data_IF_504972449085
#
_entry.id   IF_504972449085
#
_cell.length_a   1.000
_cell.length_b   1.000
_cell.length_c   1.000
_cell.angle_alpha   90.00
_cell.angle_beta   90.00
_cell.angle_gamma   90.00
#
_symmetry.space_group_name_H-M   'P 1'
#
loop_
_entity.id
_entity.type
_entity.pdbx_description
1 polymer ?
#
# COMPACT_ATOMS: atom_id res chain seq x y z
N UNK A 1 -47.14 -25.44 -39.63
CA UNK A 1 -46.85 -26.39 -38.19
C UNK A 1 -47.03 -25.64 -37.52
N UNK A 2 -47.74 -26.47 -36.46
CA UNK A 2 -48.93 -25.92 -35.54
C UNK A 2 -47.41 -26.28 -34.00
N UNK A 3 -48.05 -26.04 -33.16
CA UNK A 3 -47.09 -25.99 -31.80
C UNK A 3 -47.40 -27.30 -31.00
N UNK A 4 -48.73 -27.75 -31.39
CA UNK A 4 -49.53 -28.61 -31.16
C UNK A 4 -48.92 -29.98 -31.54
N UNK A 5 -48.56 -30.20 -33.20
CA UNK A 5 -47.75 -31.15 -33.41
C UNK A 5 -46.90 -31.80 -32.95
N UNK A 6 -45.46 -30.88 -32.53
CA UNK A 6 -44.53 -31.40 -31.74
C UNK A 6 -44.38 -32.57 -30.25
N UNK A 7 -43.34 -33.41 -30.72
CA UNK A 7 -43.23 -34.19 -29.58
C UNK A 7 -42.38 -33.70 -28.50
N UNK A 8 -43.08 -34.15 -27.50
CA UNK A 8 -43.00 -33.63 -25.73
C UNK A 8 -41.12 -33.79 -26.13
N UNK A 9 -40.18 -34.79 -26.44
CA UNK A 9 -38.72 -33.86 -26.05
C UNK A 9 -38.31 -32.76 -27.11
N UNK A 10 -39.31 -32.55 -27.96
CA UNK A 10 -38.86 -31.36 -28.86
C UNK A 10 -39.69 -29.97 -28.38
N UNK A 11 -40.22 -30.32 -27.95
CA UNK A 11 -40.96 -28.93 -27.10
C UNK A 11 -39.79 -28.73 -25.38
N UNK A 12 -39.27 -29.95 -25.03
CA UNK A 12 -38.38 -29.36 -24.24
C UNK A 12 -37.79 -28.87 -24.50
N UNK A 13 -36.85 -29.31 -25.58
CA UNK A 13 -35.42 -28.29 -26.30
C UNK A 13 -35.76 -27.21 -26.67
N UNK A 14 -36.79 -26.92 -27.69
CA UNK A 14 -37.41 -25.67 -27.40
C UNK A 14 -37.77 -24.85 -26.35
N UNK A 15 -38.23 -25.19 -25.30
CA UNK A 15 -38.14 -24.58 -24.22
C UNK A 15 -36.94 -24.11 -23.32
N UNK A 16 -35.57 -24.95 -23.68
CA UNK A 16 -34.22 -25.03 -23.31
C UNK A 16 -33.59 -23.76 -24.22
N UNK A 17 -33.65 -23.98 -25.66
CA UNK A 17 -33.65 -23.08 -26.45
C UNK A 17 -33.72 -21.73 -26.25
N UNK A 18 -35.08 -21.66 -25.99
CA UNK A 18 -35.32 -20.14 -25.91
C UNK A 18 -35.04 -19.78 -24.45
N UNK A 19 -34.73 -20.55 -23.28
CA UNK A 19 -34.65 -19.86 -21.96
C UNK A 19 -32.83 -19.65 -22.11
N UNK A 20 -32.49 -19.92 -22.75
CA UNK A 20 -30.89 -19.65 -23.28
C UNK A 20 -31.00 -18.24 -23.88
N UNK A 21 -31.49 -18.39 -24.98
CA UNK A 21 -31.60 -17.12 -25.89
C UNK A 21 -32.43 -15.70 -25.17
N UNK A 22 -33.58 -16.28 -24.29
CA UNK A 22 -33.57 -14.79 -23.52
C UNK A 22 -32.88 -14.38 -22.58
N UNK A 23 -31.96 -15.47 -21.90
CA UNK A 23 -30.71 -14.36 -20.67
C UNK A 23 -29.88 -14.17 -21.21
N UNK A 24 -29.46 -14.05 -22.64
CA UNK A 24 -28.28 -13.46 -23.41
C UNK A 24 -28.96 -12.14 -23.72
N UNK A 25 -30.20 -12.22 -24.25
CA UNK A 25 -31.05 -11.11 -24.53
C UNK A 25 -31.48 -10.15 -23.60
N UNK A 26 -31.65 -10.39 -22.42
CA UNK A 26 -31.82 -9.66 -21.05
C UNK A 26 -30.63 -9.07 -21.17
N UNK A 27 -29.64 -9.39 -21.04
CA UNK A 27 -28.10 -9.62 -20.67
C UNK A 27 -27.55 -8.02 -21.33
N UNK A 28 -27.82 -7.93 -22.67
CA UNK A 28 -27.51 -7.16 -24.22
C UNK A 28 -28.31 -6.34 -23.46
N UNK A 29 -29.63 -6.20 -23.30
CA UNK A 29 -30.98 -4.95 -23.85
C UNK A 29 -30.27 -4.52 -22.59
N UNK A 30 -30.27 -4.76 -21.18
CA UNK A 30 -29.91 -4.21 -19.90
C UNK A 30 -28.79 -3.32 -20.02
N UNK A 31 -27.49 -3.85 -20.32
CA UNK A 31 -26.35 -3.23 -21.00
C UNK A 31 -25.93 -2.03 -22.06
N UNK A 32 -27.37 -2.23 -22.55
CA UNK A 32 -27.16 -1.34 -23.99
C UNK A 32 -28.13 0.16 -23.58
N UNK A 33 -29.18 -0.30 -22.54
CA UNK A 33 -30.32 0.57 -22.02
C UNK A 33 -29.75 1.76 -20.95
N UNK A 34 -28.63 0.69 -20.07
CA UNK A 34 -27.81 1.24 -19.27
C UNK A 34 -26.89 2.41 -19.99
N UNK A 35 -25.99 2.28 -20.97
CA UNK A 35 -25.35 2.88 -21.95
C UNK A 35 -25.88 3.94 -22.57
N UNK A 36 -27.54 3.83 -22.93
CA UNK A 36 -28.27 5.33 -23.71
C UNK A 36 -28.91 5.57 -22.57
N UNK A 37 -28.40 5.39 -21.53
CA UNK A 37 -29.12 6.92 -20.28
C UNK A 37 -28.56 8.13 -20.51
N UNK A 38 -29.16 9.19 -20.62
CA UNK A 38 -28.59 10.81 -21.01
C UNK A 38 -27.82 10.76 -19.82
N UNK A 39 -26.52 11.03 -19.75
CA UNK A 39 -25.75 11.56 -19.10
C UNK A 39 -26.71 13.11 -18.36
N UNK A 40 -27.15 12.35 -16.69
CA UNK A 40 -28.00 13.10 -16.15
C UNK A 40 -27.24 14.63 -16.24
N UNK A 41 -27.59 15.89 -17.10
CA UNK A 41 -27.63 17.41 -17.16
C UNK A 41 -26.81 18.01 -16.07
N UNK A 42 -25.26 17.59 -16.12
CA UNK A 42 -24.27 18.43 -16.46
C UNK A 42 -24.42 19.86 -16.99
N UNK A 43 -25.49 20.45 -17.07
CA UNK A 43 -25.30 21.97 -17.54
C UNK A 43 -23.79 22.71 -17.12
N UNK A 44 -22.87 23.02 -17.70
CA UNK A 44 -21.53 24.04 -17.02
C UNK A 44 -22.35 25.13 -17.02
N UNK A 45 -21.96 25.91 -16.25
CA UNK A 45 -22.59 27.25 -16.08
C UNK A 45 -21.42 27.94 -16.66
N UNK A 46 -21.64 27.60 -18.13
CA UNK A 46 -20.58 28.66 -18.86
C UNK A 46 -21.73 29.77 -19.70
N UNK A 47 -22.91 30.22 -19.12
CA UNK A 47 -23.43 30.72 -19.62
C UNK A 47 -23.06 32.44 -19.02
N UNK A 48 -22.37 32.64 -18.04
CA UNK A 48 -21.73 33.85 -17.39
C UNK A 48 -20.76 33.82 -17.84
N UNK A 49 -19.92 33.37 -18.92
CA UNK A 49 -18.61 33.21 -19.05
C UNK A 49 -18.71 34.27 -20.03
N UNK A 50 -19.54 35.13 -21.38
CA UNK A 50 -19.47 35.76 -21.67
C UNK A 50 -18.98 37.25 -21.79
N UNK A 51 -19.70 37.82 -20.41
CA UNK A 51 -19.57 39.44 -20.12
C UNK A 51 -18.05 39.52 -19.22
N UNK A 52 -16.89 38.33 -18.84
CA UNK A 52 -16.12 38.42 -17.65
C UNK A 52 -14.98 38.02 -18.46
N UNK A 53 -15.02 38.13 -20.12
CA UNK A 53 -13.24 37.92 -20.61
C UNK A 53 -12.44 38.88 -20.66
N UNK A 54 -12.48 40.41 -19.79
CA UNK A 54 -11.85 41.72 -20.35
C UNK A 54 -10.69 41.62 -19.82
N UNK A 55 -10.32 40.60 -18.79
CA UNK A 55 -8.65 40.58 -18.60
C UNK A 55 -8.25 39.62 -17.85
N UNK A 56 -7.72 38.29 -18.09
CA UNK A 56 -7.15 37.08 -17.63
C UNK A 56 -5.57 37.65 -17.57
N UNK A 57 -5.46 38.37 -16.38
CA UNK A 57 -3.60 38.45 -16.27
C UNK A 57 -3.07 37.39 -15.60
N UNK A 58 -2.83 36.26 -16.02
CA UNK A 58 -1.99 35.32 -14.74
C UNK A 58 -1.64 35.30 -13.74
N UNK A 59 -2.13 35.86 -12.94
CA UNK A 59 -1.78 35.97 -11.25
C UNK A 59 -1.65 34.41 -10.88
N UNK A 60 0.23 34.73 -11.08
CA UNK A 60 0.77 33.29 -10.58
C UNK A 60 0.03 33.46 -9.08
N UNK A 61 -0.72 31.67 -9.12
CA UNK A 61 -1.71 31.49 -8.03
C UNK A 61 -0.21 30.31 -7.31
N UNK A 62 0.70 31.30 -6.07
CA UNK A 62 0.94 30.79 -5.70
C UNK A 62 0.41 29.69 -4.68
N UNK A 63 0.07 28.47 -4.55
CA UNK A 63 -0.61 28.25 -4.01
C UNK A 63 -0.58 28.57 -2.55
N UNK A 64 -2.08 29.16 -2.07
CA UNK A 64 -2.00 29.91 -0.66
C UNK A 64 -1.91 28.47 0.41
N UNK A 65 -0.93 28.06 0.80
CA UNK A 65 -0.16 27.25 1.86
C UNK A 65 -1.13 27.67 2.96
N UNK A 66 -2.25 27.55 3.47
CA UNK A 66 -2.56 27.77 5.02
C UNK A 66 -1.44 28.28 5.42
N UNK A 67 -1.03 29.32 6.04
CA UNK A 67 0.18 29.14 6.88
C UNK A 67 -0.01 28.57 7.93
N UNK A 68 0.44 27.29 8.23
CA UNK A 68 0.00 26.81 9.69
C UNK A 68 0.28 27.53 11.16
N UNK A 69 -1.16 27.52 12.13
CA UNK A 69 -0.54 27.98 13.14
C UNK A 69 0.18 27.77 13.74
N UNK A 70 0.77 28.73 14.65
CA UNK A 70 1.83 28.21 15.65
C UNK A 70 2.32 27.14 16.35
N UNK A 71 1.02 26.41 16.60
CA UNK A 71 0.37 25.48 17.34
C UNK A 71 1.04 24.39 16.65
N UNK A 72 0.55 23.95 15.25
CA UNK A 72 0.61 23.08 14.43
C UNK A 72 2.10 23.05 13.60
N UNK A 73 2.77 24.01 13.81
CA UNK A 73 4.70 24.09 13.29
C UNK A 73 5.30 23.18 14.51
N UNK A 74 4.92 24.23 15.40
CA UNK A 74 5.09 22.83 16.83
C UNK A 74 4.79 21.38 17.07
N UNK A 75 3.86 21.35 16.87
CA UNK A 75 3.53 19.24 16.69
C UNK A 75 4.22 19.25 15.69
N UNK A 76 4.60 19.72 13.90
CA UNK A 76 5.58 19.41 12.83
C UNK A 76 7.32 19.28 13.52
N UNK A 77 7.23 19.91 14.24
CA UNK A 77 8.60 20.09 14.83
C UNK A 77 8.73 18.30 15.73
N UNK A 78 7.89 18.45 16.34
CA UNK A 78 7.99 17.67 17.82
C UNK A 78 7.81 16.12 17.01
N UNK A 79 6.92 16.16 15.62
CA UNK A 79 6.75 15.13 15.14
C UNK A 79 8.10 14.60 14.03
N UNK A 80 8.97 15.63 13.62
CA UNK A 80 10.02 15.49 12.93
C UNK A 80 11.13 14.97 13.94
N UNK A 81 11.33 15.34 14.79
CA UNK A 81 12.17 14.43 16.05
C UNK A 81 12.13 12.85 17.01
N UNK A 82 10.60 12.42 16.12
CA UNK A 82 10.45 11.08 16.49
C UNK A 82 10.60 10.64 15.01
N UNK A 83 10.46 10.92 14.08
CA UNK A 83 10.16 9.92 13.08
C UNK A 83 11.29 9.22 13.03
N UNK A 84 12.75 9.81 13.69
CA UNK A 84 13.92 8.88 13.22
C UNK A 84 13.65 7.23 13.98
N UNK A 85 12.62 7.34 14.74
CA UNK A 85 12.55 6.51 15.69
C UNK A 85 11.53 5.30 15.46
N UNK A 86 10.33 5.79 13.82
CA UNK A 86 9.70 5.19 14.20
C UNK A 86 9.74 4.22 12.83
N UNK A 87 9.31 3.08 13.16
CA UNK A 87 10.08 1.84 12.41
C UNK A 87 8.80 0.92 11.75
N UNK A 88 8.61 0.34 10.50
CA UNK A 88 7.78 -0.35 10.34
C UNK A 88 7.80 -1.72 9.54
N UNK A 89 7.62 -2.92 10.37
CA UNK A 89 7.53 -4.10 10.15
C UNK A 89 7.24 -4.51 8.91
N UNK A 90 7.80 -5.49 8.07
CA UNK A 90 7.05 -5.91 6.63
C UNK A 90 7.41 -7.35 6.77
N UNK A 91 6.73 -8.33 5.70
CA UNK A 91 7.12 -9.35 5.58
C UNK A 91 7.13 -9.66 4.38
N UNK A 92 8.81 -10.69 4.14
CA UNK A 92 9.58 -10.22 2.76
C UNK A 92 9.26 -11.44 2.28
N UNK A 93 8.75 -12.09 1.26
CA UNK A 93 8.44 -13.05 0.66
C UNK A 93 7.08 -14.00 0.17
N UNK A 94 6.27 -12.48 0.09
CA UNK A 94 4.51 -13.37 -0.74
C UNK A 94 4.77 -13.34 -1.94
N UNK A 95 4.94 -14.60 -2.54
CA UNK A 95 4.96 -14.49 -4.52
C UNK A 95 3.31 -13.51 -4.73
N UNK A 96 3.91 -12.45 -5.30
CA UNK A 96 2.22 -11.72 -5.79
C UNK A 96 2.02 -12.67 -7.43
N UNK A 97 1.37 -12.55 -8.03
CA UNK A 97 0.73 -12.93 -8.68
C UNK A 97 1.70 -12.47 -10.19
N UNK A 98 2.39 -11.17 -9.99
CA UNK A 98 3.22 -10.89 -10.93
C UNK A 98 4.43 -11.13 -10.52
N UNK A 99 4.76 -11.84 -10.09
CA UNK A 99 6.13 -12.17 -10.47
C UNK A 99 7.55 -11.42 -9.93
N UNK A 100 6.92 -10.59 -8.84
CA UNK A 100 7.60 -9.46 -8.25
C UNK A 100 7.34 -9.74 -6.40
N UNK A 101 8.04 -9.45 -5.89
CA UNK A 101 7.95 -9.99 -4.71
C UNK A 101 7.52 -8.79 -4.02
N UNK A 102 5.98 -9.06 -3.08
CA UNK A 102 5.28 -7.87 -2.51
C UNK A 102 5.49 -7.96 -1.29
N UNK A 103 6.21 -7.22 -0.46
CA UNK A 103 6.37 -6.88 0.63
C UNK A 103 5.14 -6.75 1.34
N UNK A 104 4.36 -7.52 2.87
CA UNK A 104 3.46 -7.24 3.08
C UNK A 104 3.58 -6.41 4.58
N UNK A 105 3.19 -5.20 4.71
CA UNK A 105 3.63 -4.37 5.89
C UNK A 105 2.43 -4.91 7.15
N UNK A 106 3.25 -5.44 7.90
CA UNK A 106 2.72 -6.41 9.24
C UNK A 106 2.24 -4.91 10.44
N UNK A 107 2.74 -4.25 10.53
CA UNK A 107 2.92 -2.93 11.35
C UNK A 107 3.64 -1.92 11.44
N UNK A 108 3.23 -0.83 12.15
CA UNK A 108 4.07 0.31 12.36
C UNK A 108 4.44 0.19 13.84
N UNK A 109 6.13 0.80 14.22
CA UNK A 109 5.91 0.57 15.93
C UNK A 109 7.40 1.67 16.02
N UNK A 110 7.56 1.85 16.97
CA UNK A 110 8.52 2.07 17.80
C UNK A 110 10.16 1.92 18.07
N UNK A 111 11.54 2.40 17.84
CA UNK A 111 12.49 1.62 18.33
C UNK A 111 13.01 2.25 19.86
N UNK A 112 12.82 1.66 20.79
CA UNK A 112 13.04 1.54 22.02
C UNK A 112 14.54 1.51 22.56
N UNK A 113 15.63 1.49 22.06
CA UNK A 113 17.05 1.17 22.34
C UNK A 113 17.45 -0.36 22.30
N UNK A 114 18.57 -0.62 22.88
CA UNK A 114 18.86 -2.15 22.39
C UNK A 114 18.70 -3.19 21.41
N UNK A 115 18.45 -2.61 20.05
CA UNK A 115 17.79 -3.46 18.79
C UNK A 115 16.36 -3.87 19.39
N UNK A 116 15.54 -3.34 20.07
CA UNK A 116 14.05 -3.30 20.56
C UNK A 116 12.96 -2.67 19.85
N UNK A 117 12.28 -3.09 19.17
CA UNK A 117 11.08 -2.31 18.78
C UNK A 117 9.71 -2.58 19.49
N UNK A 118 8.73 -2.26 19.55
CA UNK A 118 7.67 -2.07 20.28
C UNK A 118 6.57 -1.59 18.59
N UNK A 119 5.33 -2.67 18.51
CA UNK A 119 4.48 -2.74 17.48
C UNK A 119 3.11 -2.70 18.71
N UNK A 120 1.98 -1.63 18.66
CA UNK A 120 1.18 -1.25 19.12
C UNK A 120 0.09 -2.03 18.87
N UNK A 121 0.18 -3.36 17.92
CA UNK A 121 -0.56 -4.64 17.59
C UNK A 121 -0.08 -5.46 17.98
N UNK A 122 -0.55 -6.84 17.80
CA UNK A 122 -0.07 -8.45 18.27
C UNK A 122 -0.39 -8.88 16.87
N UNK A 123 1.23 -9.44 16.53
CA UNK A 123 2.15 -9.81 15.48
C UNK A 123 1.97 -11.21 15.46
N UNK A 124 1.72 -11.99 15.05
CA UNK A 124 2.04 -13.75 15.10
C UNK A 124 3.47 -13.91 15.22
N UNK A 125 4.08 -14.85 15.05
CA UNK A 125 5.11 -15.66 15.01
C UNK A 125 5.26 -15.79 13.40
N UNK A 126 6.12 -15.67 12.78
CA UNK A 126 7.04 -15.92 11.30
C UNK A 126 6.51 -17.58 10.72
N UNK A 127 5.98 -17.46 10.19
CA UNK A 127 5.85 -18.94 9.83
C UNK A 127 6.48 -19.80 9.03
N UNK A 128 6.72 -20.89 9.27
CA UNK A 128 8.25 -21.90 8.33
C UNK A 128 8.23 -21.32 6.75
N UNK A 129 9.23 -20.50 6.83
CA UNK A 129 9.82 -20.10 5.08
C UNK A 129 9.50 -18.08 5.22
N UNK A 130 8.51 -17.61 6.13
CA UNK A 130 8.41 -16.18 6.17
C UNK A 130 9.75 -15.46 6.93
N UNK A 131 10.24 -14.26 6.25
CA UNK A 131 11.04 -13.58 6.91
C UNK A 131 10.43 -12.43 7.20
N UNK A 132 11.03 -11.81 8.15
CA UNK A 132 10.09 -10.75 9.14
C UNK A 132 11.25 -9.83 8.81
N UNK A 133 10.84 -8.39 8.21
CA UNK A 133 12.04 -7.33 8.28
C UNK A 133 11.47 -6.53 8.44
N UNK A 134 12.40 -5.36 9.42
CA UNK A 134 11.65 -4.20 9.96
C UNK A 134 12.96 -2.81 9.44
N UNK A 135 12.11 -1.98 8.66
CA UNK A 135 12.85 -1.04 7.76
C UNK A 135 12.33 0.41 8.83
N UNK A 136 13.76 0.96 9.12
CA UNK A 136 13.83 2.10 9.49
C UNK A 136 14.52 3.10 8.60
N UNK A 137 14.94 4.43 9.42
CA UNK A 137 16.06 5.14 8.60
C UNK A 137 17.43 4.80 8.26
N UNK A 138 17.43 3.41 9.28
CA UNK A 138 18.86 2.95 9.12
C UNK A 138 19.27 2.02 8.08
N UNK A 139 17.93 1.78 7.26
CA UNK A 139 17.85 0.65 6.84
C UNK A 139 17.08 -0.18 7.21
N UNK A 140 16.83 -1.53 6.32
CA UNK A 140 16.26 -2.80 6.51
C UNK A 140 17.05 -3.72 7.47
N UNK A 141 16.68 -4.09 8.87
CA UNK A 141 17.16 -5.09 9.52
C UNK A 141 16.22 -6.29 10.05
N UNK A 142 16.82 -7.30 10.05
CA UNK A 142 16.25 -8.94 10.18
C UNK A 142 15.42 -9.08 11.34
N UNK A 143 14.28 -9.57 11.68
CA UNK A 143 14.19 -9.48 12.93
C UNK A 143 14.58 -10.65 13.70
N UNK A 144 15.36 -10.72 15.00
CA UNK A 144 15.80 -12.08 15.35
C UNK A 144 14.80 -12.99 16.31
N UNK A 145 13.60 -12.14 16.99
CA UNK A 145 12.51 -12.67 17.91
C UNK A 145 11.81 -12.12 17.90
N UNK A 146 10.39 -12.60 18.17
CA UNK A 146 8.90 -11.60 18.28
C UNK A 146 8.62 -12.52 19.68
N UNK A 147 8.19 -11.56 20.43
CA UNK A 147 7.39 -11.67 21.92
C UNK A 147 5.90 -11.00 21.77
N UNK A 148 4.95 -11.52 21.40
CA UNK A 148 3.22 -10.97 21.82
C UNK A 148 2.87 -11.24 23.47
N UNK A 149 2.66 -9.49 23.83
CA UNK A 149 2.06 -9.58 24.90
C UNK A 149 0.71 -9.48 24.80
N UNK A 150 -0.56 -8.84 25.66
CA UNK A 150 -1.37 -8.85 25.83
C UNK A 150 -2.20 -7.78 25.16
N UNK A 151 -0.93 -6.55 24.41
CA UNK A 151 -1.42 -5.28 23.76
C UNK A 151 -0.91 -4.80 22.83
N UNK A 152 0.36 -5.38 22.79
CA UNK A 152 1.57 -4.94 22.09
C UNK A 152 2.39 -6.29 21.88
N UNK A 153 3.21 -5.93 20.37
CA UNK A 153 4.49 -7.15 20.14
C UNK A 153 5.71 -6.27 20.42
N UNK A 154 7.04 -6.97 20.94
CA UNK A 154 8.35 -6.49 20.81
C UNK A 154 8.73 -7.81 19.88
N UNK A 155 9.95 -6.86 19.22
CA UNK A 155 10.34 -7.53 18.16
C UNK A 155 12.12 -7.11 18.53
N UNK A 156 12.73 -8.21 18.72
CA UNK A 156 13.84 -7.86 18.54
C UNK A 156 15.20 -8.02 17.59
N UNK A 157 15.66 -7.10 17.18
CA UNK A 157 16.24 -6.91 16.14
C UNK A 157 17.67 -7.53 15.78
N UNK A 158 18.27 -8.20 14.94
CA UNK A 158 19.60 -8.57 14.93
C UNK A 158 19.97 -7.66 14.98
N UNK A 159 21.65 -7.63 16.22
CA UNK A 159 22.45 -6.97 16.63
C UNK A 159 23.76 -7.48 14.84
N UNK A 160 23.65 -6.29 14.05
CA UNK A 160 24.98 -6.67 13.30
C UNK A 160 25.98 -6.01 13.88
N UNK A 161 26.79 -7.32 14.45
CA UNK A 161 28.53 -7.04 14.40
C UNK A 161 28.61 -6.86 13.24
N UNK A 162 28.89 -5.45 14.09
CA UNK A 162 30.17 -5.20 12.98
C UNK A 162 31.00 -5.73 13.36
N UNK A 163 32.49 -5.93 12.13
CA UNK A 163 33.44 -6.72 11.98
C UNK A 163 34.22 -5.94 12.92
N UNK A 164 34.86 -6.39 13.44
CA UNK A 164 35.65 -6.25 15.10
C UNK A 164 36.50 -6.28 13.47
N UNK A 165 37.12 -5.10 14.01
CA UNK A 165 38.38 -4.40 12.67
C UNK A 165 39.80 -5.01 13.49
N UNK A 166 40.19 -6.01 13.68
CA UNK A 166 41.44 -6.76 14.06
C UNK A 166 42.02 -5.72 14.19
N UNK A 167 43.05 -5.81 15.43
CA UNK A 167 43.91 -4.98 16.01
C UNK A 167 45.08 -4.85 15.16
N UNK A 168 45.21 -3.38 14.44
CA UNK A 168 46.24 -3.49 13.86
C UNK A 168 47.51 -4.07 13.78
N UNK A 169 48.22 -4.92 12.91
CA UNK A 169 49.42 -5.36 13.60
C UNK A 169 50.63 -4.66 13.17
N UNK A 170 50.93 -3.56 14.37
CA UNK A 170 52.27 -3.09 14.99
C UNK A 170 53.25 -3.40 13.58
N UNK A 171 53.61 -3.38 12.58
CA UNK A 171 55.19 -3.39 12.81
C UNK A 171 55.43 -2.19 12.60
N UNK A 172 56.73 -2.57 13.65
CA UNK A 172 57.22 -1.46 14.10
C UNK A 172 58.28 -1.61 13.04
N UNK A 173 59.28 -0.17 12.47
CA UNK A 173 60.45 -0.07 11.50
C UNK A 173 61.34 -1.14 12.33
N UNK A 174 62.45 -1.63 11.71
CA UNK A 174 63.72 -2.27 12.06
C UNK A 174 64.79 -0.89 11.73
N UNK A 175 64.44 -0.17 12.94
CA UNK A 175 66.12 0.55 13.13
C UNK A 175 67.40 -0.09 13.21
N UNK A 176 68.42 0.32 12.39
CA UNK A 176 69.29 -0.05 11.85
C UNK A 176 70.30 -0.71 12.37
N UNK A 177 71.19 -2.00 12.31
CA UNK A 177 72.31 -2.41 12.79
C UNK A 177 73.04 -3.10 11.42
N UNK A 178 74.45 -2.17 10.82
CA UNK A 178 75.37 -2.84 10.27
C UNK A 178 75.67 -2.93 8.83
#
# INVERSE_FOLDING_TARGET
>A
MDIKDLNKSQLILLAILLSFVTSIATGITTVTLMQQAPASVTMPVTRIVRETVEKIVPVESKPKTQALSAEEKKLLEDLKAIKPLTVTLFLKGLPAQSGETEDKILGTGLFLGDNKVVIASIIAEPKEGEVYMVKSVLGEQKVSKVTAEEDFTIIELVVAEEPILAPGEDTAPPDGAL
#
